data_IF_037832212894
#
_entry.id   IF_037832212894
#
_cell.length_a   1.000
_cell.length_b   1.000
_cell.length_c   1.000
_cell.angle_alpha   90.00
_cell.angle_beta   90.00
_cell.angle_gamma   90.00
#
_symmetry.space_group_name_H-M   'P 1'
#
loop_
_entity.id
_entity.type
_entity.pdbx_description
1 polymer ?
#
# COMPACT_ATOMS: atom_id res chain seq x y z
N UNK A 1 16.64 -14.42 2.65
CA UNK A 1 14.95 -15.37 2.58
C UNK A 1 15.61 -16.01 1.18
N UNK A 2 15.05 -17.34 1.34
CA UNK A 2 15.10 -18.22 0.05
C UNK A 2 13.73 -17.83 -0.47
N UNK A 3 13.86 -16.94 -1.73
CA UNK A 3 12.67 -16.35 -2.32
C UNK A 3 12.38 -17.33 -3.60
N UNK A 4 12.64 -18.77 -3.81
CA UNK A 4 13.10 -19.94 -5.03
C UNK A 4 11.56 -20.75 -4.90
N UNK A 5 10.67 -20.40 -3.68
CA UNK A 5 9.28 -21.57 -3.62
C UNK A 5 8.62 -20.57 -2.77
N UNK A 6 7.80 -19.94 -3.65
CA UNK A 6 6.63 -18.86 -3.46
C UNK A 6 5.31 -19.88 -2.65
N UNK A 7 4.89 -20.02 -1.90
CA UNK A 7 3.88 -21.18 -0.82
C UNK A 7 4.29 -21.77 -0.26
N UNK A 8 5.23 -21.95 0.12
CA UNK A 8 5.82 -22.94 1.26
C UNK A 8 5.71 -22.36 2.79
N UNK A 9 4.97 -22.53 3.83
CA UNK A 9 5.21 -22.36 4.61
C UNK A 9 6.35 -22.72 6.18
N UNK A 10 6.98 -22.26 6.43
CA UNK A 10 7.38 -22.11 7.42
C UNK A 10 7.42 -22.36 9.23
N UNK A 11 7.98 -22.95 10.05
CA UNK A 11 7.64 -22.69 11.18
C UNK A 11 8.81 -22.44 11.93
N UNK A 12 8.87 -21.72 12.73
CA UNK A 12 10.31 -20.82 13.40
C UNK A 12 9.96 -20.64 14.60
N UNK A 13 10.32 -20.84 15.72
CA UNK A 13 10.27 -21.11 17.15
C UNK A 13 10.67 -19.69 17.60
N UNK A 14 10.00 -18.72 18.49
CA UNK A 14 10.38 -17.55 19.05
C UNK A 14 10.33 -17.24 20.43
N UNK A 15 10.98 -16.52 21.01
CA UNK A 15 10.64 -16.00 22.16
C UNK A 15 9.84 -15.09 22.74
N UNK A 16 9.86 -13.95 21.72
CA UNK A 16 9.26 -12.53 21.40
C UNK A 16 9.60 -12.17 19.90
N UNK A 17 7.99 -12.20 19.79
CA UNK A 17 7.48 -11.66 18.10
C UNK A 17 7.19 -10.73 17.98
N UNK A 18 7.86 -9.65 17.33
CA UNK A 18 7.06 -7.88 17.45
C UNK A 18 6.74 -8.37 15.74
N UNK A 19 5.54 -8.09 15.42
CA UNK A 19 5.02 -7.81 14.43
C UNK A 19 4.48 -6.36 13.52
N UNK A 20 5.30 -5.78 12.63
CA UNK A 20 4.26 -4.87 12.26
C UNK A 20 2.78 -5.12 11.57
N UNK A 21 1.82 -4.75 12.03
CA UNK A 21 0.47 -5.14 11.23
C UNK A 21 0.32 -5.52 9.89
N UNK A 22 0.19 -5.89 8.85
CA UNK A 22 -0.03 -5.41 7.48
C UNK A 22 -0.79 -4.16 7.06
N UNK A 23 -0.56 -3.36 6.55
CA UNK A 23 -1.64 -2.18 6.11
C UNK A 23 -1.62 -2.24 4.44
N UNK A 24 -2.91 -1.18 4.13
CA UNK A 24 -3.66 -1.49 3.03
C UNK A 24 -4.09 0.09 2.78
N UNK A 25 -4.20 0.87 1.41
CA UNK A 25 -5.15 1.77 1.67
C UNK A 25 -6.56 1.08 2.08
N UNK A 26 -7.37 2.69 2.91
CA UNK A 26 -8.75 2.50 3.07
C UNK A 26 -9.89 2.36 1.55
N UNK A 27 -10.73 1.49 1.55
CA UNK A 27 -11.28 1.08 1.03
C UNK A 27 -11.78 1.80 0.11
N UNK A 28 -12.58 2.78 0.75
CA UNK A 28 -13.38 3.86 0.08
C UNK A 28 -12.36 4.77 -0.85
N UNK A 29 -11.54 4.49 -0.82
CA UNK A 29 -10.20 5.70 -1.34
C UNK A 29 -9.69 5.07 -2.40
N UNK A 30 -9.53 3.33 -2.60
CA UNK A 30 -8.83 2.53 -3.04
C UNK A 30 -10.24 2.10 -4.43
N UNK A 31 -11.72 2.51 -3.99
CA UNK A 31 -12.69 2.62 -4.88
C UNK A 31 -12.86 3.63 -5.59
N UNK A 32 -12.47 4.54 -5.11
CA UNK A 32 -13.14 5.98 -5.63
C UNK A 32 -12.05 6.68 -7.29
N UNK A 33 -12.57 7.42 -8.01
CA UNK A 33 -11.60 8.09 -8.96
C UNK A 33 -10.73 8.70 -8.58
N UNK A 34 -10.20 9.10 -7.52
CA UNK A 34 -8.72 9.40 -7.07
C UNK A 34 -7.83 8.57 -6.63
N UNK A 35 -7.86 7.41 -7.13
CA UNK A 35 -7.07 6.33 -6.79
C UNK A 35 -6.17 5.33 -7.96
N UNK A 36 -4.63 5.42 -7.78
CA UNK A 36 -3.98 4.95 -9.08
C UNK A 36 -4.62 3.46 -8.66
N UNK A 37 -3.35 2.40 -9.72
CA UNK A 37 -3.70 0.72 -9.60
C UNK A 37 -3.69 0.44 -8.16
N UNK A 38 -2.91 0.86 -7.36
CA UNK A 38 -2.70 0.47 -5.90
C UNK A 38 -3.29 0.47 -4.73
N UNK A 39 -4.14 1.63 -5.08
CA UNK A 39 -5.53 2.24 -4.59
C UNK A 39 -5.37 3.15 -3.28
N UNK A 40 -4.15 3.91 -3.99
CA UNK A 40 -3.66 5.04 -3.21
C UNK A 40 -3.45 6.20 -4.34
N UNK A 41 -3.86 7.53 -3.28
CA UNK A 41 -4.48 9.35 -4.20
C UNK A 41 -2.95 8.93 -5.24
N UNK A 42 -4.02 9.18 -6.84
CA UNK A 42 -3.11 9.27 -7.52
C UNK A 42 -2.20 10.26 -8.21
N UNK A 43 -0.80 11.37 -7.01
CA UNK A 43 -0.70 12.46 -7.14
C UNK A 43 0.45 12.74 -8.64
N UNK A 44 0.58 13.56 -8.99
CA UNK A 44 1.95 14.36 -9.58
C UNK A 44 3.40 14.32 -8.34
N UNK A 45 4.04 13.72 -8.32
CA UNK A 45 4.60 13.13 -7.08
C UNK A 45 5.72 14.82 -6.90
N UNK A 46 5.70 15.75 -8.03
CA UNK A 46 6.78 16.94 -7.57
C UNK A 46 5.60 18.23 -7.00
N UNK A 47 4.58 17.65 -7.19
CA UNK A 47 3.51 18.99 -6.74
C UNK A 47 2.47 18.58 -6.11
N UNK A 48 2.44 17.16 -5.70
CA UNK A 48 1.31 16.47 -4.86
C UNK A 48 -0.07 16.63 -5.22
N UNK A 49 -0.15 17.40 -6.47
CA UNK A 49 -1.68 17.96 -6.91
C UNK A 49 -2.02 16.40 -7.57
N UNK A 50 -3.76 16.28 -7.45
CA UNK A 50 -3.98 15.14 -8.54
C UNK A 50 -3.76 14.86 -9.89
N UNK A 51 -3.47 13.92 -10.67
CA UNK A 51 -3.60 14.01 -11.92
C UNK A 51 -4.88 14.17 -13.07
N UNK A 52 -5.94 14.08 -12.71
CA UNK A 52 -7.20 14.14 -12.83
C UNK A 52 -7.93 15.70 -12.74
N UNK A 53 -7.34 15.67 -11.18
CA UNK A 53 -8.50 16.68 -10.95
C UNK A 53 -7.36 17.75 -9.93
N UNK A 54 -7.05 19.23 -10.90
CA UNK A 54 -6.72 19.63 -10.34
C UNK A 54 -6.96 20.61 -9.27
N UNK A 55 -7.52 20.45 -8.79
CA UNK A 55 -8.50 20.83 -7.38
C UNK A 55 -8.03 20.07 -5.66
N UNK A 56 -7.07 18.72 -6.31
CA UNK A 56 -6.89 17.69 -4.80
C UNK A 56 -5.77 17.31 -5.11
N UNK A 57 -5.69 17.61 -3.83
CA UNK A 57 -3.81 17.20 -3.36
C UNK A 57 -3.98 15.67 -2.37
N UNK A 58 -2.51 15.23 -1.90
CA UNK A 58 -1.92 14.44 -1.20
C UNK A 58 -1.19 14.47 -0.45
N UNK A 59 -1.62 14.32 1.03
CA UNK A 59 0.04 14.46 2.00
C UNK A 59 0.31 13.02 2.47
#
# INVERSE_FOLDING_TARGET
ENLDQPGTMKTFKYDILHIGAPMQPFEFLAKSPLADATGFVDVVKETLQHKKFPNVFGI
#
